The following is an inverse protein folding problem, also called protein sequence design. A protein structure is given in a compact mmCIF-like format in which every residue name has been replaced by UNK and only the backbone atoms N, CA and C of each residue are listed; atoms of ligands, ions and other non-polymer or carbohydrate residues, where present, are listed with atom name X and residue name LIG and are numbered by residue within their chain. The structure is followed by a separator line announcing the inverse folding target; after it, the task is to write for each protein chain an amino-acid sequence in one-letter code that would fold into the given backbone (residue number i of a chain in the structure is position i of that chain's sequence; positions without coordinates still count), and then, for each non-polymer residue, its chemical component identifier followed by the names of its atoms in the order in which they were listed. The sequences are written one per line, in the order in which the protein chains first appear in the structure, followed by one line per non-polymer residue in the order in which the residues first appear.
data_IF_020108988403
#
_entry.id   IF_020108988403
#
_cell.length_a   1.000
_cell.length_b   1.000
_cell.length_c   1.000
_cell.angle_alpha   90.00
_cell.angle_beta   90.00
_cell.angle_gamma   90.00
#
_symmetry.space_group_name_H-M   'P 1'
#
loop_
_entity.id
_entity.type
_entity.pdbx_description
1 polymer ?
#
# COMPACT_ATOMS: atom_id res chain seq x y z
N UNK A 1 25.83 28.88 13.35
CA UNK A 1 24.98 27.99 14.02
C UNK A 1 26.24 26.92 14.89
N UNK A 2 25.80 27.26 15.92
CA UNK A 2 26.65 26.31 17.08
C UNK A 2 26.49 24.69 16.43
N UNK A 3 27.34 23.64 17.01
CA UNK A 3 27.37 22.22 17.27
C UNK A 3 25.77 21.83 17.40
N UNK A 4 25.55 22.30 19.01
CA UNK A 4 24.67 21.89 19.28
C UNK A 4 22.98 22.19 18.65
N UNK A 5 22.97 23.36 18.59
CA UNK A 5 21.55 23.53 17.64
C UNK A 5 21.78 23.15 16.13
N UNK A 6 22.94 22.32 15.51
CA UNK A 6 22.71 21.38 14.31
C UNK A 6 22.36 20.25 14.96
N UNK A 7 22.96 19.66 15.73
CA UNK A 7 22.55 18.34 16.37
C UNK A 7 21.16 18.36 16.68
N UNK A 8 20.15 19.41 17.39
CA UNK A 8 18.84 19.47 17.53
C UNK A 8 18.21 20.01 16.21
N UNK A 9 18.88 20.59 15.34
CA UNK A 9 18.20 20.28 13.99
C UNK A 9 17.81 18.88 13.01
N UNK A 10 18.74 18.15 13.13
CA UNK A 10 19.06 17.00 12.85
C UNK A 10 18.08 15.93 13.83
N UNK A 11 17.77 16.09 14.91
CA UNK A 11 17.40 15.41 15.89
C UNK A 11 15.66 15.39 15.37
N UNK A 12 15.26 16.42 15.24
CA UNK A 12 14.15 17.14 14.97
C UNK A 12 13.48 16.47 13.72
N UNK A 13 14.25 16.61 12.32
CA UNK A 13 14.32 15.99 10.94
C UNK A 13 14.62 14.31 11.09
N UNK A 14 15.25 13.83 12.21
CA UNK A 14 15.10 12.15 12.58
C UNK A 14 13.52 11.68 12.95
N UNK A 15 13.10 12.42 13.69
CA UNK A 15 11.97 12.17 14.39
C UNK A 15 10.78 11.94 13.76
N UNK A 16 10.62 12.12 12.39
CA UNK A 16 9.72 11.93 11.16
C UNK A 16 9.64 10.58 10.94
N UNK A 17 10.80 10.07 11.38
CA UNK A 17 11.31 7.96 11.24
C UNK A 17 10.46 7.60 12.39
N UNK A 18 10.06 8.43 13.31
CA UNK A 18 9.78 7.40 14.84
C UNK A 18 8.27 8.69 14.52
N UNK A 19 7.50 7.87 13.53
CA UNK A 19 6.10 9.08 14.22
C UNK A 19 5.51 8.82 15.44
N UNK A 20 4.84 9.31 16.53
CA UNK A 20 4.14 9.21 17.75
C UNK A 20 3.07 8.04 17.52
N UNK A 21 2.88 7.21 18.56
CA UNK A 21 1.63 6.02 18.36
C UNK A 21 0.32 6.47 17.88
N UNK A 22 -0.23 7.89 18.27
CA UNK A 22 -1.16 8.13 17.19
C UNK A 22 -1.16 8.33 16.06
N UNK A 23 -0.02 8.65 15.33
CA UNK A 23 0.60 8.81 13.87
C UNK A 23 0.23 7.75 13.18
N UNK A 24 1.28 6.42 14.11
CA UNK A 24 0.84 4.92 13.84
C UNK A 24 -0.13 4.33 13.85
N UNK A 25 -1.53 4.85 14.83
CA UNK A 25 -2.66 4.73 14.86
C UNK A 25 -3.44 4.81 13.48
N UNK A 26 -3.20 6.02 13.08
CA UNK A 26 -4.16 6.43 12.11
C UNK A 26 -3.08 5.89 10.28
N UNK A 27 -2.15 5.51 10.36
CA UNK A 27 -1.98 4.78 9.37
C UNK A 27 -2.12 2.95 8.97
N UNK A 28 -1.92 2.37 10.57
CA UNK A 28 -2.32 1.39 10.54
C UNK A 28 -4.48 1.58 10.71
N UNK A 29 -4.78 1.91 10.40
CA UNK A 29 -6.34 1.91 10.61
C UNK A 29 -6.47 2.15 8.91
N UNK A 30 -5.80 3.25 7.65
CA UNK A 30 -6.13 3.23 6.65
C UNK A 30 -5.63 1.49 6.42
N UNK A 31 -4.12 1.34 6.12
CA UNK A 31 -4.25 0.26 5.96
C UNK A 31 -4.97 -1.03 6.45
N UNK A 32 -5.06 -1.13 7.35
CA UNK A 32 -6.56 -2.16 7.59
C UNK A 32 -7.61 -2.04 6.87
N UNK A 33 -8.45 -0.27 6.51
CA UNK A 33 -9.29 -0.32 5.83
C UNK A 33 -8.90 -0.89 4.23
N UNK A 34 -7.73 -0.35 3.78
CA UNK A 34 -7.42 -0.64 2.25
C UNK A 34 -7.94 -2.63 2.46
N UNK A 35 -7.13 -3.41 3.02
CA UNK A 35 -7.03 -4.39 3.48
C UNK A 35 -8.78 -5.17 3.40
N UNK A 36 -9.35 -4.74 4.45
CA UNK A 36 -10.94 -4.64 4.23
C UNK A 36 -11.78 -4.66 3.30
N UNK A 37 -11.29 -3.19 2.69
CA UNK A 37 -12.23 -3.48 0.96
C UNK A 37 -11.59 -4.21 0.10
N UNK A 38 -10.66 -4.87 0.12
CA UNK A 38 -9.78 -5.94 -0.77
C UNK A 38 -10.40 -7.09 -0.86
N UNK A 39 -11.06 -7.62 0.76
CA UNK A 39 -11.62 -9.14 1.42
C UNK A 39 -13.39 -8.77 0.49
N UNK A 40 -13.54 -7.67 0.87
CA UNK A 40 -15.28 -7.42 0.50
C UNK A 40 -15.76 -7.42 -0.69
N UNK A 41 -14.19 -7.09 -1.81
CA UNK A 41 -14.75 -7.08 -3.21
C UNK A 41 -13.96 -8.16 -3.83
N UNK A 42 -14.03 -9.72 -2.91
CA UNK A 42 -13.52 -10.97 -3.89
C UNK A 42 -14.19 -11.66 -4.54
N UNK A 43 -15.69 -11.62 -4.03
CA UNK A 43 -16.97 -12.11 -4.37
C UNK A 43 -17.48 -11.40 -5.97
N UNK A 44 -17.38 -10.09 -6.04
CA UNK A 44 -17.39 -9.42 -7.15
C UNK A 44 -16.19 -9.15 -8.09
N UNK A 45 -15.38 -9.23 -7.37
CA UNK A 45 -13.63 -8.94 -7.90
C UNK A 45 -13.47 -9.87 -9.59
N UNK A 46 -13.25 -9.09 -10.46
CA UNK A 46 -12.79 -9.80 -11.92
C UNK A 46 -11.31 -10.98 -11.34
N UNK A 47 -11.53 -12.02 -11.78
CA UNK A 47 -10.25 -12.67 -11.74
C UNK A 47 -8.95 -12.53 -12.61
N UNK A 48 -9.72 -11.50 -13.48
CA UNK A 48 -8.48 -11.17 -14.58
C UNK A 48 -8.87 -10.09 -15.09
N UNK A 49 -8.03 -9.06 -15.32
CA UNK A 49 -8.06 -7.64 -15.66
C UNK A 49 -7.09 -7.40 -17.30
N UNK A 50 -7.90 -7.41 -18.17
CA UNK A 50 -6.71 -6.75 -19.48
C UNK A 50 -6.46 -5.53 -19.73
N UNK A 51 -6.25 -4.92 -18.40
CA UNK A 51 -6.24 -2.91 -18.91
C UNK A 51 -4.97 -2.92 -19.57
N UNK A 52 -3.90 -3.79 -19.35
CA UNK A 52 -2.77 -3.81 -20.25
C UNK A 52 -1.65 -2.79 -19.43
N UNK A 53 -2.00 -2.41 -18.08
CA UNK A 53 -1.09 -2.16 -17.05
C UNK A 53 -0.39 -3.04 -16.81
N UNK A 54 1.27 -2.95 -16.92
CA UNK A 54 2.18 -3.88 -16.90
C UNK A 54 2.93 -3.57 -15.23
N UNK A 55 2.38 -2.54 -14.55
CA UNK A 55 2.73 -1.80 -12.97
C UNK A 55 3.78 -0.72 -13.52
N UNK A 56 4.01 -0.39 -14.86
CA UNK A 56 4.86 0.77 -15.46
C UNK A 56 4.55 1.97 -14.29
N UNK A 57 3.38 2.40 -13.82
CA UNK A 57 3.45 3.16 -12.86
C UNK A 57 3.90 3.38 -11.54
N UNK A 58 4.09 2.00 -10.92
CA UNK A 58 4.78 1.97 -9.73
C UNK A 58 6.47 1.83 -10.11
N UNK A 59 6.76 1.30 -11.07
CA UNK A 59 8.02 1.10 -11.74
C UNK A 59 8.82 2.62 -11.69
N UNK A 60 8.12 3.62 -12.75
CA UNK A 60 8.36 4.53 -12.82
C UNK A 60 7.95 5.81 -11.47
N UNK A 61 7.70 5.10 -10.40
CA UNK A 61 7.32 6.16 -9.50
C UNK A 61 8.97 5.93 -8.59
N UNK A 62 9.70 7.81 -8.27
CA UNK A 62 10.74 7.23 -7.63
C UNK A 62 10.49 7.44 -6.46
N UNK A 63 11.53 6.66 -5.53
CA UNK A 63 12.08 7.07 -4.33
C UNK A 63 12.03 8.26 -3.68
N UNK A 64 11.24 9.17 -2.58
CA UNK A 64 12.06 10.51 -2.86
C UNK A 64 11.81 10.66 -1.36
N UNK A 65 13.08 11.91 -1.00
CA UNK A 65 13.67 11.93 0.18
C UNK A 65 12.48 12.46 1.08
N UNK A 66 11.43 13.37 0.60
CA UNK A 66 10.14 14.12 1.07
C UNK A 66 8.91 12.80 1.19
N UNK A 67 9.03 11.49 1.16
CA UNK A 67 7.75 10.65 1.65
C UNK A 67 6.74 10.91 0.26
N UNK A 68 6.02 10.55 1.05
CA UNK A 68 4.87 9.59 0.40
C UNK A 68 3.43 9.56 1.22
N UNK A 69 2.45 10.48 1.00
CA UNK A 69 0.95 10.35 1.97
C UNK A 69 0.30 8.71 1.98
N UNK A 70 0.24 8.05 3.07
CA UNK A 70 -0.51 6.58 3.06
C UNK A 70 -1.32 6.68 2.18
N UNK A 71 -2.20 7.57 1.84
CA UNK A 71 -3.12 7.08 0.97
C UNK A 71 -2.70 7.19 -0.55
N UNK A 72 -1.65 8.34 -0.77
CA UNK A 72 -1.13 8.08 -2.39
C UNK A 72 -0.43 6.76 -2.46
N UNK A 73 0.20 5.96 -1.22
CA UNK A 73 1.10 4.92 -1.54
C UNK A 73 -0.27 3.61 -2.02
N UNK A 74 -0.91 4.19 -1.08
CA UNK A 74 -2.28 2.64 -1.12
C UNK A 74 -2.52 3.13 -3.15
N UNK A 75 -3.07 4.12 -3.19
CA UNK A 75 -3.56 4.03 -4.18
C UNK A 75 -2.40 3.61 -5.58
N UNK A 76 -1.61 3.80 -5.41
CA UNK A 76 -0.06 3.51 -6.23
C UNK A 76 -0.18 1.83 -6.51
N UNK A 77 -0.50 0.98 -4.91
CA UNK A 77 -0.57 0.05 -5.04
C UNK A 77 -1.80 -0.85 -5.46
N UNK A 78 -2.95 -0.26 -5.23
CA UNK A 78 -4.74 -0.42 -5.69
C UNK A 78 -4.43 -0.15 -7.04
N UNK A 79 -4.06 0.69 -8.12
CA UNK A 79 -4.13 0.82 -9.52
C UNK A 79 -2.89 0.00 -10.06
N UNK A 80 -1.68 -0.28 -9.36
CA UNK A 80 -0.61 -0.94 -10.50
C UNK A 80 -0.32 -2.37 -9.49
N UNK A 81 -1.19 -2.88 -9.10
CA UNK A 81 -0.49 -4.24 -8.18
C UNK A 81 -1.67 -4.51 -8.51
N UNK A 82 -2.81 -4.60 -7.18
CA UNK A 82 -4.33 -5.08 -7.34
C UNK A 82 -5.14 -4.82 -8.37
N UNK A 83 -5.56 -4.01 -8.96
CA UNK A 83 -6.01 -4.10 -10.02
C UNK A 83 -5.78 -4.90 -11.82
N UNK A 84 -4.43 -4.94 -11.90
CA UNK A 84 -3.68 -5.33 -13.16
C UNK A 84 -4.20 -6.81 -12.59
N UNK A 85 -4.28 -7.73 -13.84
CA UNK A 85 -3.65 -9.02 -14.16
C UNK A 85 -4.89 -9.86 -13.78
N UNK A 86 -4.13 -10.99 -12.79
CA UNK A 86 -4.53 -12.21 -12.30
C UNK A 86 -5.15 -11.37 -10.87
N UNK A 87 -6.53 -12.35 -10.50
CA UNK A 87 -7.18 -12.19 -9.04
C UNK A 87 -7.04 -13.72 -8.85
N UNK A 88 -6.42 -14.42 -8.14
CA UNK A 88 -6.53 -15.97 -7.72
C UNK A 88 -7.25 -15.65 -6.37
N UNK A 89 -7.45 -14.89 -5.74
CA UNK A 89 -8.32 -14.84 -4.87
C UNK A 89 -9.86 -14.51 -4.91
N UNK A 90 -10.23 -14.06 -6.26
CA UNK A 90 -11.82 -13.41 -6.52
C UNK A 90 -12.47 -14.95 -6.62
N UNK A 91 -13.88 -15.00 -6.58
CA UNK A 91 -14.93 -15.99 -6.78
C UNK A 91 -14.52 -16.30 -8.52
N UNK A 92 -14.75 -15.22 -9.27
CA UNK A 92 -14.65 -16.17 -10.51
C UNK A 92 -13.10 -16.71 -11.16
N UNK A 93 -12.01 -16.89 -10.56
CA UNK A 93 -11.17 -17.83 -10.88
C UNK A 93 -11.52 -18.88 -10.36
N UNK A 94 -11.64 -19.66 -11.46
CA UNK A 94 -12.10 -21.07 -11.52
C UNK A 94 -11.38 -21.94 -12.27
N UNK A 95 -10.16 -21.49 -12.54
CA UNK A 95 -8.50 -22.26 -13.66
C UNK A 95 -8.18 -23.43 -11.68
N UNK A 96 -6.76 -23.29 -12.48
CA UNK A 96 -6.17 -23.63 -11.19
C UNK A 96 -5.77 -22.91 -9.50
N UNK A 97 -6.93 -23.44 -9.04
CA UNK A 97 -7.11 -23.03 -7.55
C UNK A 97 -5.57 -23.41 -6.83
N UNK A 98 -4.53 -22.27 -6.31
CA UNK A 98 -3.47 -22.62 -5.19
C UNK A 98 -4.34 -23.07 -3.70
N UNK A 99 -5.49 -23.16 -3.21
CA UNK A 99 -6.34 -22.90 -2.27
C UNK A 99 -7.03 -22.31 -1.70
N UNK A 100 -7.99 -22.53 -1.19
CA UNK A 100 -8.76 -21.30 -0.09
C UNK A 100 -8.10 -20.75 0.94
N UNK A 101 -8.38 -20.01 0.95
CA UNK A 101 -7.77 -18.66 2.29
C UNK A 101 -8.47 -18.97 2.85
N UNK A 102 -9.17 -19.11 4.53
CA UNK A 102 -9.61 -18.99 5.67
C UNK A 102 -9.06 -17.66 6.50
N UNK A 103 -9.82 -16.57 7.10
CA UNK A 103 -9.75 -15.48 7.50
C UNK A 103 -8.73 -15.92 9.33
N UNK A 104 -9.44 -16.96 9.44
CA UNK A 104 -8.69 -17.54 10.82
C UNK A 104 -8.19 -19.13 10.62
#
# INVERSE_FOLDING_TARGET
MTLLSRIHTLERAARTLEPTPAVRKKVREKVVAYAETFLDSLGTGKAFNSSGDTGQGLLLSPIRESGLPIEKALRLIQKHVDAPALNPASGGHLGYIPGGGLYY
#
